data_IF_891568093455
#
_entry.id   IF_891568093455
#
_cell.length_a   1.000
_cell.length_b   1.000
_cell.length_c   1.000
_cell.angle_alpha   90.00
_cell.angle_beta   90.00
_cell.angle_gamma   90.00
#
_symmetry.space_group_name_H-M   'P 1'
#
loop_
_entity.id
_entity.type
_entity.pdbx_description
1 polymer ?
#
# COMPACT_ATOMS: atom_id res chain seq x y z
N UNK A 1 -10.17 -20.18 -19.29
CA UNK A 1 -9.25 -18.82 -18.79
C UNK A 1 -8.95 -19.64 -17.18
N UNK A 2 -7.54 -19.24 -17.00
CA UNK A 2 -6.91 -19.56 -15.62
C UNK A 2 -7.22 -18.17 -14.30
N UNK A 3 -8.18 -18.77 -13.79
CA UNK A 3 -8.47 -18.08 -12.29
C UNK A 3 -7.25 -18.00 -11.87
N UNK A 4 -6.64 -16.91 -11.76
CA UNK A 4 -5.20 -16.70 -10.66
C UNK A 4 -5.95 -16.21 -9.60
N UNK A 5 -6.50 -16.99 -8.67
CA UNK A 5 -7.12 -16.63 -7.32
C UNK A 5 -5.66 -16.38 -6.29
N UNK A 6 -5.86 -14.91 -5.54
CA UNK A 6 -5.12 -14.13 -4.48
C UNK A 6 -4.37 -15.12 -3.67
N UNK A 7 -3.49 -15.27 -3.51
CA UNK A 7 -2.18 -15.98 -3.06
C UNK A 7 -2.43 -15.86 -1.74
N UNK A 8 -1.94 -14.24 -1.48
CA UNK A 8 -1.87 -13.96 0.14
C UNK A 8 -2.54 -12.91 0.22
N UNK A 9 -3.31 -12.27 1.97
CA UNK A 9 -3.88 -11.34 2.38
C UNK A 9 -3.03 -10.64 3.63
N UNK A 10 -3.34 -9.09 3.10
CA UNK A 10 -2.32 -8.24 3.98
C UNK A 10 -3.43 -8.04 4.81
N UNK A 11 -3.45 -7.72 5.79
CA UNK A 11 -3.96 -6.99 7.48
C UNK A 11 -3.29 -6.03 7.27
N UNK A 12 -4.58 -4.51 7.27
CA UNK A 12 -3.76 -2.86 7.80
C UNK A 12 -5.23 -2.38 8.73
N UNK A 13 -4.81 -1.55 9.35
CA UNK A 13 -5.62 -0.56 10.22
C UNK A 13 -7.41 -0.77 9.63
N UNK A 14 -7.22 -0.30 8.36
CA UNK A 14 -8.22 -0.29 7.33
C UNK A 14 -8.98 -1.12 6.73
N UNK A 15 -8.37 -2.62 7.26
CA UNK A 15 -9.42 -3.61 6.61
C UNK A 15 -7.94 -4.20 5.98
N UNK A 16 -8.21 -5.03 4.54
CA UNK A 16 -7.40 -6.31 4.41
C UNK A 16 -7.44 -5.78 2.79
N UNK A 17 -6.24 -6.92 2.15
CA UNK A 17 -5.99 -6.56 0.54
C UNK A 17 -5.55 -7.59 0.56
N UNK A 18 -5.81 -8.29 -0.62
CA UNK A 18 -5.96 -9.69 -1.26
C UNK A 18 -4.80 -9.72 -2.48
N UNK A 19 -3.49 -10.00 -2.48
CA UNK A 19 -2.99 -10.01 -4.03
C UNK A 19 -2.10 -11.66 -4.41
N UNK A 20 -1.77 -11.36 -5.57
CA UNK A 20 -1.00 -12.67 -6.33
C UNK A 20 0.55 -12.41 -6.33
N UNK A 21 1.12 -11.47 -5.29
CA UNK A 21 2.63 -11.26 -4.99
C UNK A 21 3.34 -11.24 -3.91
N UNK A 22 4.64 -12.17 -4.25
CA UNK A 22 5.20 -12.62 -2.93
C UNK A 22 6.07 -10.94 -2.27
N UNK A 23 6.38 -10.06 -3.18
CA UNK A 23 7.28 -9.10 -2.25
C UNK A 23 6.05 -8.01 -1.58
N UNK A 24 6.95 -7.59 -0.77
CA UNK A 24 6.33 -6.50 -0.02
C UNK A 24 5.90 -5.29 -0.08
N UNK A 25 4.99 -4.20 0.30
CA UNK A 25 4.51 -3.15 0.40
C UNK A 25 5.25 -2.20 0.99
N UNK A 26 6.09 -1.53 0.01
CA UNK A 26 6.70 -0.21 0.36
C UNK A 26 6.12 0.82 0.97
N UNK A 27 4.92 1.44 0.89
CA UNK A 27 4.34 2.51 0.77
C UNK A 27 2.69 2.17 1.89
N UNK A 28 2.49 3.03 2.57
CA UNK A 28 1.08 2.88 3.74
C UNK A 28 0.48 4.39 3.82
N UNK A 29 -0.67 4.29 2.95
CA UNK A 29 -1.36 5.72 3.29
C UNK A 29 -1.56 5.66 4.41
N UNK A 30 -1.20 7.55 5.07
CA UNK A 30 -1.49 7.76 6.62
C UNK A 30 -3.37 7.64 7.12
N UNK A 31 -3.56 7.79 5.82
CA UNK A 31 -5.29 8.37 5.61
C UNK A 31 -6.46 6.83 6.42
N UNK A 32 -6.16 6.22 4.73
CA UNK A 32 -6.94 4.78 4.68
C UNK A 32 -6.03 3.63 5.24
N UNK A 33 -5.03 4.04 5.42
CA UNK A 33 -3.64 2.86 6.09
C UNK A 33 -3.91 1.62 5.20
N UNK A 34 -4.56 1.84 3.76
CA UNK A 34 -3.97 0.81 2.64
C UNK A 34 -2.76 0.86 2.21
N UNK A 35 -2.01 -0.41 2.31
CA UNK A 35 -0.27 -0.64 1.82
C UNK A 35 -0.41 -0.55 0.50
N UNK A 36 0.40 0.16 -0.54
CA UNK A 36 0.97 -0.13 -1.37
C UNK A 36 1.95 -0.37 -2.22
N UNK A 37 2.28 -1.55 -3.24
CA UNK A 37 3.73 -1.69 -3.95
C UNK A 37 4.52 -0.31 -4.58
N UNK A 38 5.53 -1.07 -4.35
CA UNK A 38 6.69 0.05 -5.44
C UNK A 38 5.71 -0.26 -6.74
N UNK A 39 6.02 1.25 -7.36
CA UNK A 39 5.29 1.50 -8.94
C UNK A 39 3.76 1.66 -8.59
N UNK A 40 2.95 1.77 -7.57
CA UNK A 40 1.69 2.15 -7.45
C UNK A 40 1.56 3.39 -6.80
N UNK A 41 2.36 4.05 -6.50
CA UNK A 41 2.32 5.39 -5.63
C UNK A 41 2.86 6.19 -6.62
N UNK A 42 1.57 7.43 -7.10
CA UNK A 42 2.14 8.81 -8.04
C UNK A 42 2.82 9.69 -7.59
N UNK A 43 4.07 9.78 -8.29
CA UNK A 43 4.38 11.55 -8.01
C UNK A 43 3.33 12.77 -8.25
N UNK A 44 2.54 13.28 -8.28
CA UNK A 44 2.49 14.27 -8.88
C UNK A 44 3.17 15.37 -8.38
N UNK A 45 3.25 16.39 -10.07
CA UNK A 45 4.42 17.16 -10.11
C UNK A 45 4.14 18.64 -9.13
N UNK A 46 3.36 18.70 -8.43
CA UNK A 46 2.74 20.18 -7.99
C UNK A 46 3.80 20.42 -6.46
N UNK A 47 3.98 19.32 -5.90
CA UNK A 47 4.51 18.71 -4.60
C UNK A 47 5.44 17.53 -5.01
N UNK A 48 6.16 17.12 -4.63
CA UNK A 48 7.27 15.69 -4.34
C UNK A 48 6.60 14.90 -3.25
N UNK A 49 5.82 14.52 -3.15
CA UNK A 49 4.48 13.99 -2.31
C UNK A 49 4.13 12.40 -2.87
N UNK A 50 4.59 11.28 -2.52
CA UNK A 50 3.83 10.43 -3.06
C UNK A 50 2.67 10.58 -2.16
N UNK A 51 1.35 10.12 -3.60
CA UNK A 51 -0.08 10.25 -3.20
C UNK A 51 -0.34 8.92 -3.16
N UNK A 52 -1.47 8.64 -2.35
CA UNK A 52 -2.56 7.07 -1.96
C UNK A 52 -3.39 7.74 -2.95
N UNK A 53 -3.35 6.53 -4.06
CA UNK A 53 -4.21 5.91 -5.30
C UNK A 53 -5.16 6.19 -5.03
N UNK A 54 -6.10 5.79 -3.65
CA UNK A 54 -7.14 5.40 -2.98
C UNK A 54 -7.79 6.55 -2.68
N UNK A 55 -7.34 7.63 -2.03
CA UNK A 55 -7.74 8.69 -1.39
C UNK A 55 -6.78 9.97 -1.19
N UNK A 56 -6.00 10.29 -2.13
CA UNK A 56 -4.72 11.40 -2.60
C UNK A 56 -4.31 11.66 -1.28
N UNK A 57 -4.17 11.16 0.11
CA UNK A 57 -3.56 11.55 1.20
C UNK A 57 -2.08 11.13 1.30
N UNK A 58 -1.13 12.04 1.60
CA UNK A 58 0.14 11.44 1.58
C UNK A 58 0.00 9.81 1.85
N UNK A 59 1.22 9.19 1.73
CA UNK A 59 1.79 7.81 1.70
C UNK A 59 3.05 7.87 2.84
N UNK A 60 3.63 7.07 3.67
CA UNK A 60 4.71 6.99 4.45
C UNK A 60 5.58 6.00 3.60
N UNK A 61 7.43 5.90 4.09
CA UNK A 61 7.52 4.88 3.79
C UNK A 61 7.73 3.53 4.75
N UNK A 62 7.19 2.39 4.74
CA UNK A 62 6.95 0.98 5.51
C UNK A 62 8.42 0.81 5.52
N UNK A 63 9.20 0.95 6.55
CA UNK A 63 10.47 0.28 7.33
C UNK A 63 10.73 -0.56 8.37
N UNK A 64 11.66 -1.49 8.80
CA UNK A 64 11.74 -2.05 9.48
C UNK A 64 11.47 -1.40 11.21
N UNK A 65 11.63 -0.17 11.20
CA UNK A 65 11.38 0.97 12.26
C UNK A 65 10.14 1.52 12.49
N UNK A 66 9.45 1.38 11.11
CA UNK A 66 7.94 1.68 10.73
C UNK A 66 7.31 0.77 10.32
N UNK A 67 7.13 -0.11 11.05
CA UNK A 67 6.51 -1.46 10.45
C UNK A 67 4.76 -1.21 9.57
N UNK A 68 4.30 -2.00 8.84
CA UNK A 68 2.91 -2.09 8.55
C UNK A 68 2.30 -1.91 9.64
N UNK A 69 0.79 -0.65 10.00
CA UNK A 69 0.00 -0.37 11.01
C UNK A 69 -1.24 -1.11 10.67
N UNK A 70 -1.12 -2.38 11.35
CA UNK A 70 -2.26 -3.23 11.45
C UNK A 70 -3.40 -3.54 12.16
N UNK A 71 -3.05 -2.29 13.43
CA UNK A 71 -4.18 -1.91 14.74
C UNK A 71 -4.47 -0.21 14.99
#
# INVERSE_FOLDING_TARGET
MILTLPQRTIIYKGGFTMVNREDDPKYQCTSCYKPFFDGEVFITGFFACLECPNCQSPVRIITESEPLITK
#
